data_IF_594497695594
#
_entry.id   IF_594497695594
#
_cell.length_a   1.000
_cell.length_b   1.000
_cell.length_c   1.000
_cell.angle_alpha   90.00
_cell.angle_beta   90.00
_cell.angle_gamma   90.00
#
_symmetry.space_group_name_H-M   'P 1'
#
loop_
_entity.id
_entity.type
_entity.pdbx_description
1 polymer ?
#
# COMPACT_ATOMS: atom_id res chain seq x y z
N UNK A 1 8.51 1.32 2.51
CA UNK A 1 8.97 2.89 3.20
C UNK A 1 8.94 3.17 4.47
N UNK A 2 9.93 3.70 5.53
CA UNK A 2 10.03 4.07 6.50
C UNK A 2 9.03 5.38 6.92
N UNK A 3 8.72 5.24 8.28
CA UNK A 3 8.50 6.43 8.93
C UNK A 3 8.70 7.85 8.68
N UNK A 4 10.19 7.39 8.80
CA UNK A 4 11.00 9.17 8.91
C UNK A 4 11.45 9.20 7.30
N UNK A 5 11.03 8.72 5.92
CA UNK A 5 10.98 8.99 4.76
C UNK A 5 10.32 10.61 4.01
N UNK A 6 8.85 10.77 5.03
CA UNK A 6 8.44 11.73 4.56
C UNK A 6 8.18 13.10 5.16
N UNK A 7 8.41 14.23 4.49
CA UNK A 7 8.17 15.57 5.44
C UNK A 7 7.70 15.72 6.59
N UNK A 8 6.52 15.42 6.30
CA UNK A 8 5.06 15.58 7.20
C UNK A 8 5.44 14.94 8.59
N UNK A 9 6.70 13.77 8.33
CA UNK A 9 6.99 12.96 9.65
C UNK A 9 8.50 12.97 9.67
N UNK A 10 8.96 13.91 9.24
CA UNK A 10 9.95 14.97 9.75
C UNK A 10 11.38 14.49 8.78
N UNK A 11 11.26 13.83 7.72
CA UNK A 11 12.31 14.05 7.06
C UNK A 11 12.36 15.24 6.49
N UNK A 12 14.25 15.37 6.33
CA UNK A 12 15.18 16.62 5.49
C UNK A 12 15.69 15.96 4.41
N UNK A 13 15.30 14.47 4.24
CA UNK A 13 16.16 14.11 2.89
C UNK A 13 15.54 14.15 1.89
N UNK A 14 13.95 13.81 1.91
CA UNK A 14 13.42 13.72 0.61
C UNK A 14 12.53 14.92 0.13
N UNK A 15 12.37 15.21 -0.78
CA UNK A 15 11.04 16.00 -1.35
C UNK A 15 9.42 15.38 -1.01
N UNK A 16 8.61 15.85 -0.15
CA UNK A 16 7.07 15.04 -0.30
C UNK A 16 6.19 15.66 -0.43
N UNK A 17 6.36 17.28 -1.27
CA UNK A 17 5.46 18.20 -1.16
C UNK A 17 4.07 17.99 -1.19
N UNK A 18 3.54 16.77 -2.09
CA UNK A 18 2.31 16.25 -2.12
C UNK A 18 1.33 15.22 -1.38
N UNK A 19 2.19 14.45 -0.54
CA UNK A 19 2.13 14.19 0.85
C UNK A 19 2.02 14.86 1.81
N UNK A 20 3.16 15.66 1.43
CA UNK A 20 3.55 16.66 2.92
C UNK A 20 1.98 17.79 2.55
N UNK A 21 1.47 18.18 1.86
CA UNK A 21 0.08 18.92 1.59
C UNK A 21 -1.14 18.34 1.69
N UNK A 22 -1.31 16.84 1.38
CA UNK A 22 -2.09 16.22 1.96
C UNK A 22 -2.50 16.09 3.42
N UNK A 23 -1.32 15.96 3.95
CA UNK A 23 -1.13 16.06 5.69
C UNK A 23 -1.86 17.18 6.28
N UNK A 24 -1.35 18.43 5.64
CA UNK A 24 -1.87 20.08 5.92
C UNK A 24 -3.82 19.74 5.49
N UNK A 25 -4.41 19.31 4.46
CA UNK A 25 -5.26 19.11 4.03
C UNK A 25 -6.16 17.96 4.87
N UNK A 26 -5.43 17.42 6.07
CA UNK A 26 -6.03 16.17 6.58
C UNK A 26 -5.65 16.01 7.90
N UNK A 27 -5.36 14.50 8.04
CA UNK A 27 -4.85 13.78 9.60
C UNK A 27 -3.70 13.11 9.08
N UNK A 28 -2.77 13.25 9.61
CA UNK A 28 -1.66 12.29 10.21
C UNK A 28 -1.97 11.37 11.24
N UNK A 29 -1.82 10.21 11.12
CA UNK A 29 -2.11 8.96 12.39
C UNK A 29 -0.78 8.80 12.29
N UNK A 30 -0.07 9.34 13.18
CA UNK A 30 1.24 9.06 13.82
C UNK A 30 1.49 7.56 14.97
N UNK A 31 0.60 6.58 14.90
CA UNK A 31 0.45 5.59 15.24
C UNK A 31 0.09 4.29 14.42
N UNK A 32 0.03 4.30 13.36
CA UNK A 32 -0.34 3.35 12.23
C UNK A 32 0.66 2.37 12.48
N UNK A 33 0.17 1.04 12.78
CA UNK A 33 0.88 -0.03 12.69
C UNK A 33 0.70 -1.08 11.48
N UNK A 34 1.48 -1.18 10.74
CA UNK A 34 1.93 -2.38 10.13
C UNK A 34 1.17 -3.54 10.85
N UNK A 35 0.94 -4.94 10.39
CA UNK A 35 0.83 -6.09 11.16
C UNK A 35 2.30 -7.12 10.60
N UNK A 36 2.87 -6.71 10.55
CA UNK A 36 4.32 -7.93 10.07
C UNK A 36 5.27 -6.78 9.47
N UNK A 37 6.44 -6.79 9.90
CA UNK A 37 7.67 -6.06 9.01
C UNK A 37 8.32 -6.39 7.31
N UNK A 38 7.14 -7.37 7.11
CA UNK A 38 7.25 -7.30 5.58
C UNK A 38 6.06 -7.43 4.94
N UNK A 39 6.15 -7.62 3.64
CA UNK A 39 5.21 -7.16 2.46
C UNK A 39 3.83 -8.59 2.67
N UNK A 40 4.10 -9.53 2.20
CA UNK A 40 3.03 -10.55 2.52
C UNK A 40 1.53 -10.47 3.12
N UNK A 41 2.44 -11.15 4.40
CA UNK A 41 1.89 -11.19 5.78
C UNK A 41 1.15 -9.41 6.15
N UNK A 42 1.71 -8.55 5.53
CA UNK A 42 1.21 -6.73 5.85
C UNK A 42 0.15 -6.97 5.10
N UNK A 43 -0.11 -6.99 3.95
CA UNK A 43 -0.49 -6.51 2.67
C UNK A 43 -2.20 -8.10 3.12
N UNK A 44 -1.91 -9.51 3.14
CA UNK A 44 -2.76 -10.16 3.74
C UNK A 44 -3.77 -9.26 5.13
N UNK A 45 -3.13 -9.11 6.27
CA UNK A 45 -3.87 -8.52 6.96
C UNK A 45 -4.56 -7.12 6.47
N UNK A 46 -3.78 -6.22 5.65
CA UNK A 46 -4.75 -5.08 5.15
C UNK A 46 -5.64 -5.61 4.28
N UNK A 47 -5.80 -6.32 3.29
CA UNK A 47 -6.80 -6.60 3.26
C UNK A 47 -8.23 -7.43 3.63
N UNK A 48 -7.68 -8.32 4.42
CA UNK A 48 -8.66 -8.85 5.04
C UNK A 48 -8.87 -8.47 6.66
N UNK A 49 -8.64 -7.41 7.24
CA UNK A 49 -8.75 -7.25 8.69
C UNK A 49 -8.66 -8.03 9.63
N UNK A 50 -7.66 -9.59 9.54
CA UNK A 50 -7.25 -10.30 10.31
C UNK A 50 -5.27 -10.62 9.98
N UNK A 51 -4.94 -10.92 11.08
CA UNK A 51 -3.44 -10.85 11.38
C UNK A 51 -3.73 -12.24 10.32
N UNK A 52 -2.37 -12.38 9.92
CA UNK A 52 -1.82 -13.24 8.84
C UNK A 52 -1.66 -14.16 9.08
N UNK A 53 -1.66 -14.61 10.26
CA UNK A 53 -1.72 -16.21 11.14
C UNK A 53 -3.30 -16.60 10.64
N UNK A 54 -3.96 -16.12 11.11
CA UNK A 54 -5.27 -16.19 10.78
C UNK A 54 -5.60 -16.48 9.36
N UNK A 55 -5.51 -16.08 8.32
CA UNK A 55 -5.43 -15.93 7.04
C UNK A 55 -4.24 -17.30 6.26
N UNK A 56 -3.51 -17.99 7.11
CA UNK A 56 -2.42 -18.04 6.87
C UNK A 56 -1.47 -17.73 5.81
N UNK A 57 -0.98 -16.29 5.83
CA UNK A 57 -0.03 -15.81 5.19
C UNK A 57 1.05 -15.20 5.83
N UNK A 58 1.00 -15.55 6.80
CA UNK A 58 2.53 -15.01 7.72
C UNK A 58 3.74 -16.08 6.83
N UNK A 59 3.88 -16.60 6.31
CA UNK A 59 4.93 -17.89 5.61
C UNK A 59 4.29 -18.37 4.63
N UNK A 60 5.31 -18.50 3.75
CA UNK A 60 5.32 -19.76 2.30
C UNK A 60 5.26 -20.74 2.60
N UNK A 61 4.98 -21.72 1.80
CA UNK A 61 5.14 -23.23 1.82
C UNK A 61 6.78 -23.74 2.43
N UNK A 62 7.70 -23.04 2.51
CA UNK A 62 8.96 -23.07 2.53
C UNK A 62 9.64 -22.51 3.90
N UNK A 63 8.54 -22.01 4.47
CA UNK A 63 8.78 -21.24 5.71
C UNK A 63 9.42 -19.90 5.70
N UNK A 64 9.66 -19.32 4.15
CA UNK A 64 9.60 -18.27 4.20
C UNK A 64 8.74 -17.12 4.52
N UNK A 65 9.13 -15.77 4.92
CA UNK A 65 8.79 -14.73 5.33
C UNK A 65 7.82 -13.96 4.26
N UNK A 66 8.05 -14.35 3.15
CA UNK A 66 6.92 -13.63 1.62
C UNK A 66 7.12 -14.78 0.98
N UNK A 67 5.43 -14.34 -0.04
CA UNK A 67 5.68 -15.43 -0.90
C UNK A 67 6.64 -15.08 -1.99
N UNK A 68 7.28 -16.28 -3.00
CA UNK A 68 8.15 -16.42 -3.88
C UNK A 68 7.37 -16.99 -5.16
N UNK A 69 8.35 -15.92 -6.14
CA UNK A 69 7.26 -16.66 -7.75
C UNK A 69 7.55 -18.15 -7.49
N UNK A 70 6.08 -18.73 -8.03
CA UNK A 70 5.58 -19.90 -8.47
C UNK A 70 5.70 -20.68 -7.13
N UNK A 71 5.24 -19.65 -6.39
CA UNK A 71 4.51 -20.46 -4.75
C UNK A 71 3.30 -21.16 -5.29
N UNK A 72 2.97 -22.19 -4.72
CA UNK A 72 1.80 -23.16 -5.30
C UNK A 72 0.53 -22.10 -3.68
N UNK A 73 1.07 -21.33 -2.89
CA UNK A 73 0.21 -20.93 -1.57
C UNK A 73 0.09 -19.65 -2.48
N UNK A 74 -1.16 -18.81 -1.86
CA UNK A 74 -1.71 -17.83 -2.06
C UNK A 74 -3.15 -16.98 -0.53
N UNK A 75 -3.19 -16.30 -0.77
CA UNK A 75 -4.60 -15.78 -0.56
C UNK A 75 -5.51 -17.11 -0.61
N UNK A 76 -6.65 -17.27 0.41
CA UNK A 76 -7.13 -18.40 -0.03
C UNK A 76 -8.44 -17.41 -0.94
N UNK A 77 -9.14 -17.97 -1.75
CA UNK A 77 -9.86 -17.35 -2.10
C UNK A 77 -11.09 -17.30 -1.20
N UNK A 78 -11.51 -18.04 -0.44
CA UNK A 78 -12.57 -17.94 0.75
C UNK A 78 -12.21 -16.79 1.57
N UNK A 79 -10.89 -16.28 2.06
CA UNK A 79 -11.21 -15.14 2.67
C UNK A 79 -11.98 -14.00 1.74
N UNK A 80 -12.79 -13.08 3.04
CA UNK A 80 -13.29 -12.16 2.46
C UNK A 80 -12.14 -10.60 2.68
N UNK A 81 -11.75 -9.70 1.25
CA UNK A 81 -11.14 -9.21 1.48
C UNK A 81 -12.09 -7.41 1.44
N UNK A 82 -11.73 -6.24 1.70
CA UNK A 82 -11.61 -5.10 1.43
C UNK A 82 -12.86 -4.99 0.11
N UNK A 83 -12.31 -5.42 -1.23
CA UNK A 83 -12.41 -5.44 -2.06
C UNK A 83 -13.65 -5.65 -2.70
N UNK A 84 -13.78 -6.97 -2.07
CA UNK A 84 -15.04 -7.96 -1.95
C UNK A 84 -16.19 -7.12 -0.93
N UNK A 85 -15.88 -6.59 -0.33
CA UNK A 85 -17.09 -6.11 1.05
C UNK A 85 -17.11 -4.72 0.21
N UNK A 86 -16.34 -4.11 -0.39
CA UNK A 86 -16.92 -2.80 -1.49
C UNK A 86 -17.53 -2.84 -2.97
N UNK A 87 -17.24 -4.20 -3.54
CA UNK A 87 -17.87 -4.57 -4.24
C UNK A 87 -19.37 -5.00 -3.98
N UNK A 88 -19.30 -5.27 -3.00
CA UNK A 88 -21.18 -6.15 -2.72
C UNK A 88 -21.91 -4.71 -2.56
N UNK A 89 -21.18 -3.83 -1.94
CA UNK A 89 -21.61 -2.54 -1.92
C UNK A 89 -22.07 -1.65 -2.88
N UNK A 90 -21.50 -2.50 -3.99
CA UNK A 90 -21.90 -1.38 -5.46
C UNK A 90 -20.80 -0.54 -6.09
N UNK A 91 -19.62 -0.82 -5.39
CA UNK A 91 -18.02 0.03 -5.75
C UNK A 91 -17.36 -0.91 -7.12
N UNK A 92 -17.29 0.08 -7.98
CA UNK A 92 -16.16 -0.59 -8.85
C UNK A 92 -15.10 -0.76 -8.31
N UNK A 93 -14.46 -1.68 -8.40
CA UNK A 93 -12.39 -2.33 -7.91
C UNK A 93 -11.80 -2.48 -8.59
N UNK A 94 -10.57 -1.73 -8.06
CA UNK A 94 -8.99 -2.14 -8.90
C UNK A 94 -8.37 -2.14 -7.83
N UNK A 95 -6.84 -3.06 -8.25
CA UNK A 95 -5.70 -3.08 -7.84
C UNK A 95 -4.92 -2.71 -8.96
N UNK A 96 -4.05 -1.73 -8.58
CA UNK A 96 -2.98 -1.32 -9.82
C UNK A 96 -1.42 -1.24 -8.85
N UNK A 97 -1.16 -2.10 -9.03
CA UNK A 97 0.47 -1.97 -8.99
C UNK A 97 0.76 -3.55 -8.75
N UNK A 98 1.92 -4.01 -6.93
CA UNK A 98 2.36 -4.72 -7.02
C UNK A 98 1.21 -5.68 -6.12
N UNK A 99 1.15 -6.91 -6.21
CA UNK A 99 -0.22 -7.61 -5.60
C UNK A 99 0.59 -8.31 -4.11
N UNK A 100 1.38 -9.11 -4.41
CA UNK A 100 2.28 -9.85 -3.17
C UNK A 100 1.25 -10.94 -2.44
N UNK A 101 0.47 -11.22 -2.84
CA UNK A 101 -0.81 -12.39 -2.22
C UNK A 101 -0.80 -13.88 -3.08
N UNK A 102 -0.12 -13.83 -4.03
CA UNK A 102 -0.13 -14.98 -4.83
C UNK A 102 -0.21 -14.78 -6.28
N UNK A 103 0.95 -15.64 -7.12
CA UNK A 103 0.41 -15.39 -8.32
C UNK A 103 -0.08 -16.58 -9.29
N UNK A 104 -0.77 -17.26 -9.02
CA UNK A 104 -1.41 -18.72 -9.48
C UNK A 104 -2.87 -17.75 -9.85
N UNK A 105 -3.16 -17.94 -10.80
CA UNK A 105 -4.90 -18.05 -11.47
C UNK A 105 -6.01 -17.38 -10.42
N UNK A 106 -5.68 -18.26 -9.31
CA UNK A 106 -6.99 -18.09 -8.23
C UNK A 106 -6.71 -17.54 -7.22
N UNK A 107 -5.24 -17.01 -6.85
CA UNK A 107 -4.58 -15.92 -5.93
C UNK A 107 -4.81 -14.52 -6.63
N UNK A 108 -4.83 -14.53 -7.72
CA UNK A 108 -4.49 -12.72 -8.20
C UNK A 108 -6.02 -12.45 -7.89
N UNK A 109 -5.99 -10.63 -7.93
CA UNK A 109 -6.42 -9.23 -7.33
C UNK A 109 -8.47 -9.92 -7.92
N UNK A 110 -7.90 -10.67 -9.21
CA UNK A 110 -9.77 -11.02 -9.53
C UNK A 110 -10.49 -11.88 -8.74
N UNK A 111 -9.86 -12.40 -8.06
CA UNK A 111 -10.21 -13.35 -7.18
C UNK A 111 -10.71 -13.30 -5.95
N UNK A 112 -10.53 -11.76 -5.85
CA UNK A 112 -10.41 -11.23 -4.55
C UNK A 112 -11.03 -10.11 -4.28
N UNK A 113 -11.92 -9.73 -5.18
CA UNK A 113 -13.31 -8.76 -5.14
C UNK A 113 -12.29 -7.80 -6.32
N UNK A 114 -11.42 -7.87 -6.79
CA UNK A 114 -11.86 -6.73 -7.79
C UNK A 114 -11.78 -6.72 -9.45
N UNK A 115 -12.24 -5.81 -9.46
CA UNK A 115 -13.22 -5.85 -11.50
C UNK A 115 -11.74 -5.71 -12.62
N UNK A 116 -10.47 -4.79 -11.80
CA UNK A 116 -9.29 -4.60 -13.19
C UNK A 116 -8.07 -5.03 -11.71
N UNK A 117 -7.32 -5.50 -13.05
CA UNK A 117 -6.00 -5.58 -12.39
C UNK A 117 -5.12 -5.32 -13.06
N UNK A 118 -4.03 -4.27 -12.67
CA UNK A 118 -2.26 -4.06 -13.16
C UNK A 118 -1.44 -4.05 -12.73
N UNK A 119 -0.31 -4.75 -12.89
CA UNK A 119 0.93 -5.08 -11.79
C UNK A 119 1.63 -6.07 -12.18
N UNK A 120 2.36 -6.13 -10.82
CA UNK A 120 2.87 -7.47 -10.99
C UNK A 120 2.57 -8.52 -9.85
N UNK A 121 2.77 -8.90 -9.79
CA UNK A 121 2.14 -10.05 -9.16
C UNK A 121 3.03 -10.58 -7.97
N UNK A 122 4.29 -10.26 -7.61
CA UNK A 122 5.27 -10.32 -6.59
C UNK A 122 5.88 -9.29 -6.69
N UNK A 123 7.31 -9.48 -5.70
CA UNK A 123 8.39 -7.70 -5.37
C UNK A 123 9.19 -7.61 -6.64
N UNK A 124 9.18 -6.86 -7.24
CA UNK A 124 10.61 -6.24 -8.34
C UNK A 124 11.45 -6.90 -8.19
N UNK A 125 12.21 -7.26 -7.23
CA UNK A 125 13.46 -8.00 -6.76
C UNK A 125 13.22 -9.19 -7.33
N UNK A 126 12.34 -9.83 -7.07
CA UNK A 126 12.42 -11.45 -7.33
C UNK A 126 12.19 -11.86 -8.88
N UNK A 127 13.63 -11.61 -9.35
CA UNK A 127 13.79 -11.89 -10.88
C UNK A 127 15.13 -12.78 -10.95
N UNK A 128 15.03 -13.78 -12.04
CA UNK A 128 16.39 -14.85 -12.72
C UNK A 128 17.10 -14.04 -11.98
N UNK A 129 18.12 -14.83 -10.90
CA UNK A 129 19.31 -14.18 -10.70
C UNK A 129 20.44 -15.57 -10.24
N UNK A 130 21.65 -15.46 -10.07
CA UNK A 130 22.66 -16.61 -9.60
C UNK A 130 22.44 -16.90 -8.28
N UNK A 131 21.65 -16.11 -7.29
CA UNK A 131 21.02 -17.51 -6.10
C UNK A 131 19.59 -17.94 -6.39
N UNK A 132 18.75 -17.38 -7.69
CA UNK A 132 17.35 -17.92 -7.89
C UNK A 132 17.59 -18.39 -9.23
N UNK A 133 18.48 -19.17 -10.22
CA UNK A 133 18.24 -19.29 -11.54
C UNK A 133 16.84 -19.74 -12.08
N UNK A 134 16.22 -20.64 -11.21
CA UNK A 134 14.91 -20.95 -12.01
C UNK A 134 13.28 -19.49 -11.20
N UNK A 135 13.80 -18.75 -10.77
CA UNK A 135 12.85 -17.72 -11.16
C UNK A 135 12.24 -17.32 -12.38
N UNK A 136 10.73 -17.07 -12.86
CA UNK A 136 10.77 -16.15 -13.95
C UNK A 136 10.97 -14.60 -14.04
N UNK A 137 10.95 -14.59 -15.21
CA UNK A 137 11.01 -12.95 -15.50
C UNK A 137 9.68 -12.48 -14.82
N UNK A 138 10.11 -11.20 -14.57
CA UNK A 138 8.93 -10.79 -13.54
C UNK A 138 8.23 -10.05 -14.40
N UNK A 139 6.38 -10.58 -14.33
CA UNK A 139 5.48 -10.56 -15.38
C UNK A 139 4.82 -8.73 -15.23
N UNK A 140 4.66 -8.10 -16.30
CA UNK A 140 3.22 -6.89 -16.18
C UNK A 140 2.24 -8.18 -15.85
N UNK A 141 1.00 -7.43 -15.50
CA UNK A 141 -0.25 -8.32 -15.27
C UNK A 141 -1.43 -7.75 -15.94
N UNK A 142 -1.96 -7.86 -16.54
CA UNK A 142 -3.17 -7.37 -16.87
C UNK A 142 -4.44 -8.20 -16.69
N UNK A 143 -5.36 -8.02 -15.30
CA UNK A 143 -6.50 -9.02 -15.01
C UNK A 143 -5.50 -10.63 -14.77
N UNK A 144 -5.46 -11.09 -16.12
CA UNK A 144 -5.53 -12.65 -15.79
C UNK A 144 -4.35 -12.53 -16.75
N UNK A 145 -3.99 -11.70 -17.66
CA UNK A 145 -2.76 -12.13 -18.99
C UNK A 145 -1.64 -11.40 -18.79
N UNK A 146 -0.77 -12.09 -18.69
CA UNK A 146 0.77 -11.52 -18.93
C UNK A 146 0.83 -11.14 -19.83
N UNK A 147 1.00 -9.43 -19.81
CA UNK A 147 1.22 -8.53 -21.20
C UNK A 147 2.74 -8.10 -21.48
N UNK A 148 3.38 -8.34 -20.61
CA UNK A 148 5.07 -8.41 -20.94
C UNK A 148 5.93 -9.07 -19.49
N UNK A 149 6.84 -9.47 -20.24
CA UNK A 149 7.97 -10.45 -19.21
C UNK A 149 9.11 -10.74 -20.20
N UNK A 150 10.56 -9.97 -19.46
CA UNK A 150 10.50 -9.10 -18.38
C UNK A 150 9.56 -7.60 -18.60
N UNK A 151 8.98 -7.28 -17.20
CA UNK A 151 8.76 -5.81 -16.41
C UNK A 151 9.89 -4.74 -16.56
N UNK A 152 9.58 -3.74 -18.00
CA UNK A 152 10.17 -2.72 -17.84
C UNK A 152 10.46 -1.77 -16.69
N UNK A 153 11.08 -2.15 -15.44
CA UNK A 153 10.71 -1.19 -14.32
C UNK A 153 11.16 0.26 -14.38
N UNK A 154 11.82 0.63 -15.35
CA UNK A 154 11.85 2.28 -15.46
C UNK A 154 10.44 2.98 -16.06
N UNK A 155 9.54 2.38 -16.34
CA UNK A 155 8.23 2.61 -16.64
C UNK A 155 6.60 2.97 -15.65
N UNK A 156 6.99 1.81 -14.69
CA UNK A 156 5.54 1.25 -13.88
C UNK A 156 5.50 2.27 -13.15
N UNK A 157 5.79 2.69 -12.66
CA UNK A 157 4.96 4.18 -12.12
C UNK A 157 3.94 5.06 -12.89
N UNK A 158 4.64 5.54 -13.33
CA UNK A 158 4.05 5.99 -14.60
C UNK A 158 2.93 5.61 -15.27
N UNK A 159 3.62 4.32 -15.29
CA UNK A 159 2.07 3.14 -16.46
C UNK A 159 0.88 2.72 -15.64
N UNK A 160 1.52 2.84 -13.61
CA UNK A 160 0.38 2.39 -12.73
C UNK A 160 -0.75 4.00 -12.46
N UNK A 161 0.39 5.19 -12.66
CA UNK A 161 -1.03 6.03 -12.73
C UNK A 161 -1.71 6.66 -13.66
N UNK A 162 -1.19 6.09 -15.38
CA UNK A 162 -2.16 6.32 -16.00
C UNK A 162 -3.56 5.26 -16.01
N UNK A 163 -3.16 4.34 -15.79
CA UNK A 163 -3.92 3.27 -15.38
C UNK A 163 -4.71 3.44 -14.25
N UNK A 164 -4.03 4.12 -12.90
CA UNK A 164 -4.99 4.44 -12.27
C UNK A 164 -6.28 6.18 -12.13
N UNK A 165 -5.73 6.91 -13.02
CA UNK A 165 -6.31 8.06 -13.77
C UNK A 165 -7.35 7.51 -14.54
N UNK A 166 -7.44 6.73 -15.81
CA UNK A 166 -8.39 6.02 -16.40
C UNK A 166 -9.23 5.51 -15.41
N UNK A 167 -9.20 4.49 -14.54
CA UNK A 167 -9.87 4.04 -13.79
C UNK A 167 -11.06 5.31 -12.67
N UNK A 168 -9.99 6.39 -12.25
CA UNK A 168 -11.41 6.95 -11.52
C UNK A 168 -11.92 7.66 -11.99
N UNK A 169 -11.38 7.73 -14.05
CA UNK A 169 -12.32 8.79 -14.98
C UNK A 169 -13.55 8.16 -15.36
N UNK A 170 -13.85 6.53 -15.51
CA UNK A 170 -14.32 6.10 -15.65
C UNK A 170 -15.29 5.68 -14.95
N UNK A 171 -15.37 6.26 -13.40
CA UNK A 171 -15.95 5.59 -12.15
C UNK A 171 -16.50 7.16 -11.59
N UNK A 172 -16.60 7.98 -12.02
CA UNK A 172 -16.21 9.27 -11.41
C UNK A 172 -17.64 9.51 -10.69
N UNK A 173 -18.74 8.73 -11.43
CA UNK A 173 -19.83 8.81 -11.32
C UNK A 173 -20.72 7.69 -10.94
N UNK A 174 -19.87 6.98 -9.82
CA UNK A 174 -20.47 5.53 -9.07
C UNK A 174 -19.01 5.56 -7.87
N UNK A 175 -19.67 5.14 -6.84
CA UNK A 175 -18.73 4.97 -5.75
C UNK A 175 -17.04 3.63 -6.51
N UNK A 176 -15.96 4.06 -5.98
CA UNK A 176 -15.08 3.06 -6.58
C UNK A 176 -14.30 3.19 -5.54
N UNK A 177 -13.03 1.62 -5.40
CA UNK A 177 -12.17 1.54 -4.40
C UNK A 177 -10.83 1.68 -5.22
N UNK A 178 -9.85 2.35 -5.29
CA UNK A 178 -8.70 1.84 -5.75
C UNK A 178 -7.79 1.75 -5.03
N UNK A 179 -7.45 0.49 -4.84
CA UNK A 179 -6.02 -0.03 -4.39
C UNK A 179 -4.66 0.11 -5.19
N UNK A 180 -3.67 0.78 -4.66
CA UNK A 180 -2.62 1.33 -5.45
C UNK A 180 -1.42 1.60 -4.88
N UNK A 181 -0.67 -0.14 -4.89
CA UNK A 181 0.18 -0.36 -4.12
C UNK A 181 1.61 -0.33 -5.15
N UNK A 182 2.32 0.63 -4.74
CA UNK A 182 3.27 0.99 -5.66
C UNK A 182 4.65 -0.44 -5.53
N UNK A 183 5.02 -0.72 -6.40
CA UNK A 183 6.66 -1.50 -6.37
C UNK A 183 7.90 -0.23 -5.36
N UNK A 184 7.37 0.45 -5.59
CA UNK A 184 8.58 1.64 -5.23
C UNK A 184 8.35 1.72 -3.82
N UNK A 185 9.29 2.53 -2.39
CA UNK A 185 10.71 2.58 -2.93
C UNK A 185 11.16 0.59 -2.87
N UNK A 186 10.81 0.11 -2.82
CA UNK A 186 11.04 -1.58 -2.77
C UNK A 186 11.64 -2.20 -1.95
N UNK A 187 11.94 -3.15 -2.25
CA UNK A 187 12.95 -4.03 -1.69
C UNK A 187 14.59 -4.23 -1.89
N UNK A 188 14.64 -3.86 -3.15
CA UNK A 188 15.88 -3.30 -4.07
C UNK A 188 17.10 -2.53 -3.71
N UNK A 189 18.19 -3.26 -3.81
CA UNK A 189 19.84 -2.40 -2.93
C UNK A 189 19.38 -0.77 -4.04
N UNK A 190 18.80 -0.95 -5.03
CA UNK A 190 19.11 -0.19 -5.95
C UNK A 190 17.76 -0.05 -6.63
N UNK A 191 16.69 0.55 -5.86
CA UNK A 191 15.37 1.10 -6.46
C UNK A 191 15.44 1.60 -8.34
N UNK A 192 14.80 0.69 -8.94
CA UNK A 192 14.71 1.36 -10.68
C UNK A 192 13.69 2.39 -10.80
N UNK A 193 13.65 3.98 -10.99
CA UNK A 193 13.01 4.54 -10.99
C UNK A 193 12.83 4.84 -12.75
N UNK A 194 11.58 5.82 -13.05
CA UNK A 194 11.39 6.56 -14.07
C UNK A 194 12.66 7.30 -14.52
N UNK A 195 13.36 8.21 -15.69
CA UNK A 195 14.17 8.72 -16.06
C UNK A 195 14.28 10.03 -15.75
N UNK A 196 13.05 10.57 -15.46
CA UNK A 196 12.37 11.63 -15.62
C UNK A 196 12.67 11.99 -13.62
N UNK A 197 13.42 10.80 -12.71
CA UNK A 197 13.34 11.26 -10.90
C UNK A 197 14.99 11.08 -10.81
N UNK A 198 15.25 9.70 -11.85
CA UNK A 198 17.01 9.08 -11.76
C UNK A 198 18.16 10.58 -11.59
N UNK A 199 18.75 10.40 -10.39
CA UNK A 199 19.66 11.07 -10.27
C UNK A 199 19.49 12.65 -9.82
N UNK A 200 18.03 12.85 -9.23
CA UNK A 200 17.42 14.15 -8.78
C UNK A 200 17.62 14.11 -6.87
N UNK A 201 17.49 13.11 -6.60
CA UNK A 201 17.37 13.63 -5.31
C UNK A 201 18.78 13.52 -4.53
N UNK A 202 18.65 13.98 -3.40
CA UNK A 202 19.97 14.28 -2.48
C UNK A 202 20.43 13.10 -1.59
N UNK A 203 19.57 11.96 -1.81
CA UNK A 203 19.78 10.90 -1.19
C UNK A 203 19.54 9.52 -2.15
N UNK A 204 20.30 10.03 -3.63
CA UNK A 204 20.39 8.94 -4.25
C UNK A 204 19.39 8.44 -4.67
N UNK A 205 19.47 6.48 -5.27
CA UNK A 205 18.01 5.66 -6.43
C UNK A 205 17.08 5.65 -5.18
N UNK A 206 17.32 6.08 -3.88
CA UNK A 206 16.32 5.84 -2.67
C UNK A 206 15.34 7.21 -2.60
N UNK A 207 16.31 8.29 -2.76
CA UNK A 207 15.28 9.47 -2.77
C UNK A 207 14.82 9.59 -4.04
N UNK A 208 15.05 9.24 -5.05
CA UNK A 208 14.57 9.25 -6.52
C UNK A 208 12.86 8.58 -6.16
N UNK A 209 13.22 7.53 -6.14
CA UNK A 209 12.28 6.37 -5.77
C UNK A 209 10.98 7.51 -5.08
N UNK A 210 11.42 8.06 -3.58
CA UNK A 210 10.38 8.41 -2.90
C UNK A 210 9.89 9.69 -3.22
N UNK A 211 11.00 10.41 -4.14
CA UNK A 211 10.15 11.47 -4.98
C UNK A 211 9.50 11.28 -6.44
N UNK A 212 9.76 9.86 -6.73
CA UNK A 212 8.70 9.76 -7.67
C UNK A 212 6.89 9.16 -7.08
N UNK A 213 7.03 8.78 -6.37
CA UNK A 213 5.67 7.75 -4.99
C UNK A 213 4.92 9.09 -5.32
N UNK A 214 5.45 10.07 -4.61
CA UNK A 214 5.10 11.62 -4.13
C UNK A 214 4.91 12.11 -5.06
N UNK A 215 5.18 12.62 -6.56
CA UNK A 215 4.58 12.94 -7.25
C UNK A 215 3.12 11.61 -8.59
N UNK A 216 3.51 10.43 -8.13
CA UNK A 216 2.50 9.59 -8.33
C UNK A 216 1.00 10.08 -7.31
N UNK A 217 1.23 10.44 -6.12
CA UNK A 217 0.39 11.19 -5.19
C UNK A 217 -0.29 12.37 -5.81
N UNK A 218 0.95 13.27 -6.27
CA UNK A 218 -0.04 14.50 -7.12
C UNK A 218 -0.90 14.35 -8.34
N UNK A 219 -0.81 13.17 -9.14
CA UNK A 219 -1.46 13.22 -9.86
C UNK A 219 -2.99 12.37 -9.74
N UNK A 220 -2.69 11.46 -8.72
CA UNK A 220 -4.25 10.86 -8.34
C UNK A 220 -4.47 12.32 -7.75
N UNK A 221 -4.46 12.90 -6.35
CA UNK A 221 -4.96 14.50 -5.47
C UNK A 221 -5.76 15.41 -7.18
N UNK A 222 -4.70 15.54 -8.15
CA UNK A 222 -4.65 16.42 -8.93
C UNK A 222 -6.47 16.06 -9.79
N UNK A 223 -6.23 14.49 -10.30
CA UNK A 223 -7.25 14.11 -10.99
C UNK A 223 -8.55 13.63 -10.06
N UNK A 224 -8.69 13.76 -9.12
CA UNK A 224 -9.70 13.86 -8.18
C UNK A 224 -10.64 15.32 -8.00
N UNK A 225 -9.22 16.60 -7.87
CA UNK A 225 -9.83 17.99 -7.85
C UNK A 225 -10.20 18.08 -9.16
N UNK A 226 -9.66 17.61 -10.56
CA UNK A 226 -10.18 17.82 -11.70
C UNK A 226 -11.38 17.64 -11.94
N UNK A 227 -11.81 16.27 -11.16
CA UNK A 227 -13.00 15.83 -11.68
C UNK A 227 -14.23 16.43 -10.59
N UNK A 228 -13.55 17.11 -9.77
CA UNK A 228 -15.03 17.60 -8.61
C UNK A 228 -15.71 16.63 -7.87
N UNK A 229 -14.97 15.82 -7.44
CA UNK A 229 -15.14 14.63 -6.18
C UNK A 229 -14.25 14.35 -5.35
N UNK A 230 -13.36 15.24 -4.76
CA UNK A 230 -12.59 15.54 -3.69
C UNK A 230 -13.65 15.51 -2.29
N UNK A 231 -14.67 15.98 -2.39
CA UNK A 231 -15.54 15.90 -1.10
C UNK A 231 -16.21 14.73 -1.00
N UNK A 232 -16.14 13.75 -1.97
CA UNK A 232 -16.77 12.65 -1.78
C UNK A 232 -15.70 11.11 -1.96
N UNK A 233 -14.93 11.81 -1.74
CA UNK A 233 -13.51 10.79 -1.97
C UNK A 233 -12.27 10.31 -0.58
N UNK A 234 -12.10 9.68 0.11
CA UNK A 234 -10.97 9.37 0.97
C UNK A 234 -10.02 9.23 0.27
N UNK A 235 -8.58 9.76 0.21
CA UNK A 235 -7.18 9.30 -0.18
C UNK A 235 -6.49 9.02 1.27
N UNK A 236 -6.12 7.63 1.09
CA UNK A 236 -4.96 7.25 1.96
C UNK A 236 -3.50 7.04 1.56
N UNK A 237 -2.81 7.59 2.23
CA UNK A 237 -1.55 7.15 2.17
C UNK A 237 -1.00 6.44 2.98
N UNK A 238 0.05 5.46 2.76
CA UNK A 238 0.27 4.65 3.84
C UNK A 238 1.70 3.52 3.40
N UNK A 239 2.46 2.77 4.06
CA UNK A 239 3.50 1.69 3.78
C UNK A 239 2.85 1.04 4.46
N UNK A 240 3.38 -0.15 3.42
CA UNK A 240 3.13 -1.92 4.04
C UNK A 240 4.18 -2.52 5.51
N UNK A 241 5.51 -1.92 5.10
CA UNK A 241 5.99 -1.96 6.44
C UNK A 241 7.32 -0.87 6.00
N UNK A 242 8.08 -0.72 7.19
CA UNK A 242 9.16 0.30 7.68
C UNK A 242 9.79 -0.14 6.60
N UNK A 243 11.14 1.03 6.40
CA UNK A 243 12.29 0.40 5.43
C UNK A 243 13.31 -0.62 5.96
N UNK A 244 13.81 -1.52 5.14
CA UNK A 244 14.73 -2.34 5.42
C UNK A 244 16.13 -1.76 6.14
N UNK A 245 16.31 -0.22 5.70
CA UNK A 245 17.43 0.51 5.56
C UNK A 245 18.87 -0.22 5.74
N UNK A 246 19.74 0.16 4.85
CA UNK A 246 20.61 0.34 4.34
C UNK A 246 21.26 -1.76 3.99
N UNK A 247 21.05 -2.12 2.75
CA UNK A 247 21.72 -3.44 2.40
C UNK A 247 23.08 -2.59 2.06
N UNK A 248 23.95 -3.79 2.25
CA UNK A 248 25.44 -3.73 1.31
C UNK A 248 24.95 -3.14 -0.05
N UNK A 249 25.49 -1.87 -0.58
CA UNK A 249 25.83 -1.67 -1.86
C UNK A 249 24.33 -0.75 -2.47
N UNK A 250 23.22 -0.65 -1.67
CA UNK A 250 22.57 0.34 -1.98
C UNK A 250 22.92 2.06 -1.70
N UNK A 251 22.63 3.07 -2.38
CA UNK A 251 22.33 3.93 -3.24
C UNK A 251 21.25 5.10 -2.51
N UNK A 252 22.00 5.38 -1.21
CA UNK A 252 20.72 6.31 0.06
C UNK A 252 20.58 4.66 0.33
N UNK A 253 19.35 5.98 1.73
CA UNK A 253 19.18 4.95 3.22
C UNK A 253 17.75 5.47 3.00
N UNK A 254 16.61 4.48 3.68
CA UNK A 254 15.42 5.01 4.13
C UNK A 254 15.81 5.21 5.49
N UNK A 255 14.36 5.74 6.03
CA UNK A 255 14.77 6.43 7.63
C UNK A 255 13.50 5.95 7.94
N UNK A 256 13.46 5.33 9.35
CA UNK A 256 12.34 5.09 10.22
C UNK A 256 12.60 5.81 11.69
N UNK A 257 13.51 6.68 11.35
CA UNK A 257 13.18 7.62 12.59
C UNK A 257 11.49 8.49 13.13
N UNK A 258 11.80 8.44 14.33
CA UNK A 258 13.04 8.24 15.43
C UNK A 258 12.61 7.15 15.67
N UNK A 259 12.19 6.65 15.42
CA UNK A 259 12.06 4.62 15.54
C UNK A 259 13.41 3.77 15.52
N UNK A 260 13.48 3.13 16.32
CA UNK A 260 14.64 1.62 16.31
C UNK A 260 13.86 0.50 15.60
N UNK A 261 14.81 0.32 14.44
CA UNK A 261 14.25 -0.89 13.99
C UNK A 261 14.66 -0.90 12.38
N UNK A 262 14.33 -1.65 12.03
CA UNK A 262 13.95 -1.77 10.37
C UNK A 262 13.10 -3.11 9.36
N UNK A 263 12.29 -2.62 8.73
CA UNK A 263 11.72 -3.25 8.18
C UNK A 263 11.98 -4.97 7.96
N UNK A 264 11.61 -6.15 7.99
CA UNK A 264 11.74 -7.77 8.58
C UNK A 264 12.36 -7.60 9.86
N UNK A 265 11.86 -6.74 10.47
CA UNK A 265 12.11 -6.37 12.27
C UNK A 265 10.37 -6.27 13.18
N UNK A 266 10.37 -6.63 14.11
CA UNK A 266 8.92 -6.60 14.65
C UNK A 266 9.35 -4.92 15.62
N UNK A 267 10.47 -4.99 15.65
CA UNK A 267 10.73 -3.30 16.41
C UNK A 267 9.50 -1.83 15.74
N UNK A 268 9.86 -0.98 16.46
CA UNK A 268 8.71 0.21 16.34
C UNK A 268 9.30 0.77 14.95
N UNK A 269 10.36 0.87 14.36
CA UNK A 269 11.09 1.07 12.98
C UNK A 269 10.68 0.14 12.24
N UNK A 270 10.31 -0.75 12.09
CA UNK A 270 9.80 -2.05 10.93
C UNK A 270 8.07 -2.50 11.04
N UNK A 271 7.47 -2.02 12.09
CA UNK A 271 5.92 -1.90 12.27
C UNK A 271 5.62 -0.90 12.05
N UNK A 272 5.71 0.35 12.63
CA UNK A 272 4.99 1.61 12.89
C UNK A 272 5.67 2.43 11.27
N UNK A 273 4.57 3.06 11.08
CA UNK A 273 4.39 2.83 9.37
C UNK A 273 4.03 4.83 9.24
N UNK A 274 4.64 5.27 8.10
CA UNK A 274 3.63 6.91 8.14
C UNK A 274 2.38 6.67 7.57
N UNK A 275 1.45 7.41 7.90
CA UNK A 275 0.44 7.64 7.53
C UNK A 275 -0.67 8.94 7.60
N UNK A 276 -1.27 9.00 6.13
CA UNK A 276 -2.13 10.13 6.26
C UNK A 276 -3.06 9.79 5.16
N UNK A 277 -4.68 11.15 6.12
CA UNK A 277 -5.57 10.42 5.60
C UNK A 277 -6.43 11.94 5.00
N UNK A 278 -6.88 12.13 3.80
CA UNK A 278 -7.00 13.58 3.66
C UNK A 278 -8.82 13.29 2.68
N UNK A 279 -9.69 13.81 3.50
CA UNK A 279 -11.17 13.59 2.71
C UNK A 279 -12.08 15.24 3.00
N UNK A 280 -11.69 16.32 2.26
CA UNK A 280 -12.00 17.88 2.29
C UNK A 280 -13.74 17.62 2.93
N UNK A 281 -13.85 18.45 3.85
CA UNK A 281 -15.40 18.07 4.49
C UNK A 281 -15.74 17.49 5.47
N UNK A 282 -14.67 16.07 5.11
CA UNK A 282 -15.31 15.27 6.37
C UNK A 282 -13.88 14.83 7.24
N UNK A 283 -12.79 15.54 7.10
CA UNK A 283 -11.63 15.27 8.28
C UNK A 283 -11.48 16.73 8.31
N UNK A 284 -11.20 17.36 9.65
CA UNK A 284 -10.39 17.91 9.55
C UNK A 284 -8.92 18.05 9.26
N UNK A 285 -8.87 19.67 8.44
CA UNK A 285 -7.10 20.01 7.99
C UNK A 285 -6.11 20.06 9.31
N UNK A 286 -5.12 19.85 8.95
CA UNK A 286 -4.12 19.90 9.66
C UNK A 286 -3.84 18.75 10.77
N UNK A 287 -4.67 18.19 11.15
CA UNK A 287 -4.49 18.03 12.64
C UNK A 287 -3.69 16.29 12.77
N UNK A 288 -3.34 16.05 13.92
CA UNK A 288 -2.77 14.56 13.93
C UNK A 288 -3.24 13.64 14.84
N UNK A 289 -3.10 12.14 15.22
CA UNK A 289 -3.75 11.66 16.19
C UNK A 289 -3.01 10.49 16.27
N UNK A 290 -2.55 10.23 17.54
CA UNK A 290 -1.82 9.41 18.19
C UNK A 290 -2.18 8.14 18.53
N UNK A 291 -3.07 7.85 18.80
CA UNK A 291 -3.74 6.88 19.20
C UNK A 291 -3.55 5.92 18.42
N UNK A 292 -3.18 4.43 18.40
CA UNK A 292 -3.22 3.52 18.18
C UNK A 292 -4.07 2.89 16.77
N UNK A 293 -3.39 2.51 15.75
CA UNK A 293 -3.95 1.95 14.67
C UNK A 293 -3.36 1.04 13.81
N UNK A 294 -3.97 0.38 13.54
CA UNK A 294 -3.57 -0.79 12.39
C UNK A 294 -4.04 -1.24 10.92
N UNK A 295 -3.34 -1.76 10.38
CA UNK A 295 -3.45 -1.85 9.07
C UNK A 295 -4.71 -2.75 9.28
N UNK A 296 -5.30 -3.63 10.04
CA UNK A 296 -5.93 -4.35 10.01
C UNK A 296 -7.50 -3.85 9.92
N UNK A 297 -7.52 -2.27 10.46
CA UNK A 297 -8.29 -1.49 10.67
C UNK A 297 -9.53 -1.03 9.60
N UNK A 298 -8.42 -1.10 8.43
CA UNK A 298 -8.98 -0.48 7.88
C UNK A 298 -10.24 -0.63 6.78
N UNK A 299 -10.62 -2.53 7.05
CA UNK A 299 -11.77 -3.70 6.19
C UNK A 299 -12.73 -2.83 7.26
N UNK A 300 -12.75 -2.91 8.74
CA UNK A 300 -14.31 -2.67 9.28
C UNK A 300 -14.30 -0.99 9.27
N UNK A 301 -13.31 -0.31 9.00
CA UNK A 301 -13.88 1.54 8.75
C UNK A 301 -14.31 1.57 7.55
N UNK A 302 -13.58 1.02 6.33
CA UNK A 302 -14.54 0.97 4.88
C UNK A 302 -15.87 0.46 4.95
N UNK A 303 -16.43 -0.61 5.08
CA UNK A 303 -17.00 -1.29 5.70
C UNK A 303 -18.49 -0.37 5.97
N UNK A 304 -18.05 0.05 7.35
CA UNK A 304 -18.50 1.00 7.90
C UNK A 304 -18.95 2.33 7.31
N UNK A 305 -17.62 2.87 6.18
CA UNK A 305 -18.39 4.39 5.37
C UNK A 305 -19.12 4.20 4.81
N UNK A 306 -18.92 2.60 3.96
CA UNK A 306 -19.87 1.99 2.72
C UNK A 306 -21.13 1.10 2.92
N UNK A 307 -21.62 1.84 4.30
CA UNK A 307 -22.74 1.17 5.17
C UNK A 307 -22.80 -0.31 4.66
N UNK A 308 -21.81 -1.42 4.49
CA UNK A 308 -21.85 -2.44 4.19
C UNK A 308 -21.47 -3.34 5.64
N UNK A 309 -21.41 -4.26 5.54
CA UNK A 309 -21.55 -5.37 6.96
C UNK A 309 -20.06 -5.84 6.77
N UNK A 310 -19.24 -6.30 7.64
CA UNK A 310 -18.07 -6.93 7.90
C UNK A 310 -18.70 -8.53 8.21
N UNK A 311 -17.96 -9.40 7.53
CA UNK A 311 -18.36 -11.00 7.64
C UNK A 311 -18.68 -11.58 9.13
N UNK A 312 -19.42 -11.98 9.38
CA UNK A 312 -20.16 -12.89 10.75
C UNK A 312 -19.48 -14.15 11.25
N UNK A 313 -19.10 -14.79 10.06
CA UNK A 313 -18.86 -16.34 9.45
C UNK A 313 -17.18 -16.80 10.20
N UNK A 314 -16.50 -15.31 10.80
CA UNK A 314 -15.43 -15.48 10.77
C UNK A 314 -15.11 -14.69 12.16
N UNK A 315 -13.52 -14.14 12.62
CA UNK A 315 -13.18 -13.39 13.52
C UNK A 315 -12.28 -12.19 11.99
N UNK A 316 -12.55 -11.13 12.63
CA UNK A 316 -12.21 -9.63 12.50
C UNK A 316 -10.94 -9.03 13.37
N UNK A 317 -9.54 -9.18 13.18
CA UNK A 317 -8.95 -8.28 14.07
C UNK A 317 -9.12 -6.94 14.06
N UNK A 318 -9.18 -6.17 13.07
CA UNK A 318 -9.39 -5.26 13.06
C UNK A 318 -10.90 -4.25 13.57
N UNK A 319 -10.51 -3.13 13.79
CA UNK A 319 -11.74 -2.26 14.41
C UNK A 319 -12.07 -0.94 13.51
N UNK A 320 -13.08 -0.42 13.68
CA UNK A 320 -13.31 0.54 12.95
C UNK A 320 -12.86 1.68 13.60
N UNK A 321 -12.22 2.35 12.89
CA UNK A 321 -11.03 3.62 13.79
C UNK A 321 -11.41 4.73 13.29
N UNK A 322 -12.94 4.92 12.20
CA UNK A 322 -12.92 6.40 11.91
C UNK A 322 -13.73 6.99 12.62
N UNK A 323 -13.79 7.02 13.62
CA UNK A 323 -14.10 8.10 14.97
C UNK A 323 -12.74 8.47 15.09
N UNK A 324 -11.50 8.00 15.40
CA UNK A 324 -10.08 8.39 15.30
C UNK A 324 -9.68 9.65 13.92
N UNK A 325 -10.21 9.03 12.74
CA UNK A 325 -9.88 9.40 11.30
C UNK A 325 -10.55 10.20 11.07
N UNK A 326 -11.60 10.46 11.76
CA UNK A 326 -12.79 11.93 11.63
C UNK A 326 -12.25 13.02 12.83
N UNK A 327 -11.43 13.02 13.07
CA UNK A 327 -11.00 13.83 14.28
C UNK A 327 -11.53 14.24 15.42
N UNK A 328 -12.41 13.15 15.88
CA UNK A 328 -13.14 13.19 17.16
C UNK A 328 -11.98 13.11 18.01
N UNK A 329 -12.06 14.35 18.91
CA UNK A 329 -10.81 14.26 19.96
C UNK A 329 -11.25 13.90 21.13
N UNK A 330 -12.18 13.00 21.46
CA UNK A 330 -12.61 11.80 22.14
C UNK A 330 -12.38 10.30 21.78
N UNK A 331 -12.42 10.39 21.12
CA UNK A 331 -12.36 8.82 20.21
C UNK A 331 -11.00 8.51 20.46
N UNK A 332 -10.50 7.03 21.21
CA UNK A 332 -9.78 6.29 21.68
C UNK A 332 -9.21 5.03 20.69
N UNK A 333 -8.57 4.78 20.89
CA UNK A 333 -8.20 3.18 20.05
C UNK A 333 -8.88 2.26 20.83
N UNK A 334 -9.43 1.86 19.90
CA UNK A 334 -10.19 0.25 19.95
C UNK A 334 -9.52 -1.36 20.35
N UNK A 335 -8.13 -0.79 19.98
CA UNK A 335 -7.36 -2.22 21.11
C UNK A 335 -6.60 -1.80 22.33
N UNK A 336 -6.58 -3.16 23.16
CA UNK A 336 -6.07 -2.96 24.49
C UNK A 336 -4.78 -2.84 24.39
#
# INVERSE_FOLDING_TARGET
MGYGDIGCFGSELHRTPNIDNMAKEGILLTSLYSSSGVCTPSRASLMTGCYAQRVDMHMDENESWVLYPVSAKGLNPQEITIAEILKDAGYATACIGKWHLGDQPECLPLSHGFDYFYGIPYSEDMVPSNHNPSWPDLPLVQNKKVIEAPTDLTTTTRRYVKEAIRFIRANRDQPFFLYFPHNLPGSSAIPVVDEAFSGKSANGSYGDAIEEIDWSIEQIVKTVKELGIEKNTMIVFTSDNGSPLGRAGSSGLGSNKPFSGAGYSTMEGGMRVPCVVQWPGKIPEGISNNELCTMMDWLPTFAFLAEAQTPRDRIIDGKNIWPIVSGDKTAKTPHD
#
